data_IF_986772668269
#
_entry.id   IF_986772668269
#
_cell.length_a   1.000
_cell.length_b   1.000
_cell.length_c   1.000
_cell.angle_alpha   90.00
_cell.angle_beta   90.00
_cell.angle_gamma   90.00
#
_symmetry.space_group_name_H-M   'P 1'
#
loop_
_entity.id
_entity.type
_entity.pdbx_description
1 polymer ?
#
# COMPACT_ATOMS: atom_id res chain seq x y z
N UNK A 1 -28.31 -30.22 3.67
CA UNK A 1 -27.69 -29.26 4.26
C UNK A 1 -27.21 -28.53 4.04
N UNK A 2 -27.79 -26.81 3.62
CA UNK A 2 -27.26 -25.86 3.16
C UNK A 2 -26.42 -25.11 4.33
N UNK A 3 -25.14 -25.72 4.12
CA UNK A 3 -23.65 -24.19 4.61
C UNK A 3 -24.20 -23.35 4.26
N UNK A 4 -24.89 -22.43 4.98
CA UNK A 4 -24.56 -20.98 5.12
C UNK A 4 -23.55 -20.72 5.70
N UNK A 5 -22.07 -20.38 5.09
CA UNK A 5 -21.19 -19.80 4.74
C UNK A 5 -21.79 -17.91 5.36
N UNK A 6 -21.45 -17.94 6.52
CA UNK A 6 -21.91 -16.17 6.95
C UNK A 6 -20.45 -16.06 6.56
N UNK A 7 -21.32 -14.79 5.77
CA UNK A 7 -19.93 -13.93 4.62
C UNK A 7 -19.47 -13.06 6.14
N UNK A 8 -18.62 -13.64 6.60
CA UNK A 8 -17.99 -12.77 7.35
C UNK A 8 -17.90 -11.11 6.88
N UNK A 9 -18.22 -10.25 7.95
CA UNK A 9 -18.34 -8.67 7.20
C UNK A 9 -16.77 -8.58 7.33
N UNK A 10 -16.49 -7.85 5.86
CA UNK A 10 -15.52 -7.57 5.68
C UNK A 10 -14.64 -6.73 6.25
N UNK A 11 -13.19 -6.67 7.14
CA UNK A 11 -12.72 -5.54 8.01
C UNK A 11 -12.26 -4.60 7.23
N UNK A 12 -12.58 -3.38 6.42
CA UNK A 12 -11.70 -2.49 5.58
C UNK A 12 -10.92 -1.99 6.31
N UNK A 13 -10.83 -1.73 7.84
CA UNK A 13 -9.37 -1.33 9.01
C UNK A 13 -8.55 -2.15 8.29
N UNK A 14 -8.59 -2.96 7.90
CA UNK A 14 -7.03 -4.14 7.96
C UNK A 14 -6.86 -4.74 6.61
N UNK A 15 -5.45 -4.49 6.26
CA UNK A 15 -5.08 -4.46 4.75
C UNK A 15 -5.07 -6.23 4.57
N UNK A 16 -5.00 -6.17 3.17
CA UNK A 16 -5.04 -7.76 2.86
C UNK A 16 -3.91 -8.97 3.62
N UNK A 17 -2.81 -8.42 3.85
CA UNK A 17 -2.18 -9.13 4.27
C UNK A 17 -0.41 -7.93 4.57
N UNK A 18 0.56 -8.61 5.45
CA UNK A 18 1.61 -7.58 6.01
C UNK A 18 2.09 -8.96 6.51
N UNK A 19 3.57 -8.23 6.16
CA UNK A 19 5.13 -9.40 6.53
C UNK A 19 5.84 -8.71 6.52
N UNK A 20 6.87 -9.13 7.48
CA UNK A 20 8.67 -8.62 7.46
C UNK A 20 9.17 -9.80 6.34
N UNK A 21 10.30 -9.09 5.73
CA UNK A 21 11.38 -9.58 5.81
C UNK A 21 12.86 -9.12 5.59
N UNK A 22 13.72 -9.62 5.44
CA UNK A 22 15.01 -8.90 4.81
C UNK A 22 15.56 -8.77 3.02
N UNK A 23 16.00 -6.95 3.19
CA UNK A 23 16.33 -6.96 1.35
C UNK A 23 17.56 -6.40 1.35
N UNK A 24 17.72 -6.11 0.67
CA UNK A 24 19.14 -5.17 0.59
C UNK A 24 19.02 -3.50 0.12
N UNK A 25 19.48 -3.05 0.79
CA UNK A 25 19.43 -2.00 0.81
C UNK A 25 21.03 -1.54 0.25
N UNK A 26 21.65 -0.92 -0.50
CA UNK A 26 22.91 -0.17 -1.33
C UNK A 26 23.77 -1.44 -0.65
N UNK A 27 23.81 -2.49 -1.12
CA UNK A 27 24.23 -3.94 -0.79
C UNK A 27 24.45 -4.47 0.34
N UNK A 28 23.42 -3.67 1.40
CA UNK A 28 23.64 -4.37 3.04
C UNK A 28 22.32 -4.71 3.35
N UNK A 29 22.14 -6.14 4.55
CA UNK A 29 20.68 -6.49 4.28
C UNK A 29 19.95 -5.37 5.31
N UNK A 30 18.64 -5.28 5.45
CA UNK A 30 17.52 -3.91 5.66
C UNK A 30 16.79 -5.20 6.00
N UNK A 31 16.00 -4.64 6.99
CA UNK A 31 14.48 -5.20 7.56
C UNK A 31 13.74 -4.11 6.92
N UNK A 32 12.47 -5.41 6.13
CA UNK A 32 11.84 -4.86 5.42
C UNK A 32 10.23 -4.52 5.78
N UNK A 33 9.36 -3.87 5.66
CA UNK A 33 7.94 -4.15 6.01
C UNK A 33 7.06 -4.42 4.44
N UNK A 34 6.48 -5.20 4.40
CA UNK A 34 5.48 -5.13 3.19
C UNK A 34 3.72 -5.04 3.53
N UNK A 35 3.50 -4.71 3.11
CA UNK A 35 1.90 -4.88 3.30
C UNK A 35 1.19 -4.89 1.92
N UNK A 36 -0.06 -4.99 1.75
CA UNK A 36 -1.02 -5.51 0.58
C UNK A 36 -2.13 -4.55 0.79
N UNK A 37 -2.47 -2.98 0.40
CA UNK A 37 -3.73 -2.31 1.17
C UNK A 37 -4.77 -2.99 0.48
N UNK A 38 -6.18 -3.11 1.01
CA UNK A 38 -7.08 -3.36 0.31
C UNK A 38 -8.40 -1.91 -0.10
N UNK A 39 -7.94 -1.84 -1.57
CA UNK A 39 -8.23 -0.79 -2.29
C UNK A 39 -9.95 -1.40 -2.86
N UNK A 40 -10.25 -0.24 -3.29
CA UNK A 40 -11.57 -0.79 -4.53
C UNK A 40 -11.17 -1.42 -5.71
N UNK A 41 -9.91 -1.85 -5.69
CA UNK A 41 -9.26 -2.47 -6.84
C UNK A 41 -8.80 -1.88 -8.18
N UNK A 42 -7.96 -2.32 -8.85
CA UNK A 42 -7.38 -1.79 -10.28
C UNK A 42 -8.33 -1.32 -11.38
N UNK A 43 -8.23 -0.05 -11.33
CA UNK A 43 -9.34 0.46 -12.97
C UNK A 43 -9.27 -0.39 -13.90
N UNK A 44 -8.29 -0.72 -14.04
CA UNK A 44 -8.39 -1.57 -15.86
C UNK A 44 -8.94 -3.12 -15.19
N UNK A 45 -8.42 -3.94 -14.76
CA UNK A 45 -9.26 -4.99 -14.38
C UNK A 45 -9.64 -5.73 -15.42
N UNK A 46 -8.54 -5.75 -16.27
CA UNK A 46 -8.67 -6.93 -17.77
C UNK A 46 -7.54 -7.81 -18.35
N UNK A 47 -7.08 -7.77 -17.01
CA UNK A 47 -5.61 -8.72 -16.96
C UNK A 47 -6.20 -10.20 -16.80
N UNK A 48 -6.03 -10.98 -17.96
CA UNK A 48 -6.86 -12.45 -17.67
C UNK A 48 -5.88 -13.05 -16.87
N UNK A 49 -5.04 -12.92 -16.31
CA UNK A 49 -3.97 -13.60 -15.09
C UNK A 49 -4.05 -13.10 -13.98
N UNK A 50 -4.59 -11.93 -13.71
CA UNK A 50 -4.56 -11.60 -12.16
C UNK A 50 -5.95 -11.29 -11.82
N UNK A 51 -5.95 -12.39 -10.37
CA UNK A 51 -6.77 -12.05 -9.79
C UNK A 51 -7.07 -11.35 -8.43
N UNK A 52 -6.22 -9.93 -8.44
CA UNK A 52 -6.64 -8.97 -7.51
C UNK A 52 -7.50 -8.21 -7.14
N UNK A 53 -8.04 -7.81 -8.79
CA UNK A 53 -9.50 -7.46 -8.72
C UNK A 53 -10.47 -7.95 -7.88
N UNK A 54 -10.16 -9.03 -7.43
CA UNK A 54 -11.54 -10.09 -6.41
C UNK A 54 -11.21 -9.81 -5.27
N UNK A 55 -10.40 -9.12 -4.76
CA UNK A 55 -9.52 -8.83 -3.62
C UNK A 55 -9.95 -7.10 -3.22
N UNK A 56 -10.44 -6.71 -4.23
CA UNK A 56 -10.85 -5.36 -4.49
C UNK A 56 -12.26 -5.03 -3.56
N UNK A 57 -12.34 -4.00 -2.81
CA UNK A 57 -13.42 -3.57 -1.40
C UNK A 57 -13.52 -1.96 -1.59
N UNK A 58 -15.09 -1.52 -1.20
CA UNK A 58 -15.47 -0.28 -1.28
C UNK A 58 -14.56 0.52 -0.14
N UNK A 59 -12.90 0.50 -0.19
CA UNK A 59 -12.16 1.28 1.04
C UNK A 59 -12.13 2.89 0.40
N UNK A 60 -12.68 3.83 1.05
CA UNK A 60 -12.07 5.23 1.39
C UNK A 60 -11.10 5.52 1.84
N UNK A 61 -10.45 6.73 1.49
CA UNK A 61 -9.54 7.34 2.38
C UNK A 61 -9.08 6.65 3.83
N UNK A 62 -10.41 6.98 4.70
CA UNK A 62 -10.18 6.69 6.26
C UNK A 62 -9.69 5.15 6.70
N UNK A 63 -10.17 4.18 5.53
CA UNK A 63 -10.05 3.03 5.81
C UNK A 63 -9.03 2.45 5.08
N UNK A 64 -8.35 3.36 4.38
CA UNK A 64 -6.74 3.11 3.68
C UNK A 64 -5.65 3.27 4.90
N UNK A 65 -6.22 4.24 5.39
CA UNK A 65 -5.08 5.52 6.53
C UNK A 65 -5.15 4.07 7.46
N UNK A 66 -6.21 3.56 8.04
CA UNK A 66 -6.47 2.54 9.49
C UNK A 66 -5.46 1.21 8.99
N UNK A 67 -5.88 0.95 7.68
CA UNK A 67 -4.73 -0.12 7.32
C UNK A 67 -3.75 -0.06 6.84
N UNK A 68 -3.29 1.32 6.49
CA UNK A 68 -1.78 1.42 6.96
C UNK A 68 -1.15 1.68 8.37
N UNK A 69 -1.85 2.09 9.13
CA UNK A 69 -1.83 2.27 10.93
C UNK A 69 -1.28 0.69 11.29
N UNK A 70 -2.25 -0.01 11.37
CA UNK A 70 -2.48 -1.76 11.51
C UNK A 70 -1.36 -1.90 10.76
N UNK A 71 -0.87 -1.88 9.60
CA UNK A 71 -0.12 -2.72 9.04
C UNK A 71 1.64 -2.55 10.11
N UNK A 72 1.72 -0.90 10.19
CA UNK A 72 2.62 0.03 11.24
C UNK A 72 2.75 -0.57 12.08
N UNK A 73 1.71 -0.78 13.20
CA UNK A 73 1.53 -1.42 14.02
C UNK A 73 2.61 -3.01 14.24
N UNK A 74 2.71 -3.53 13.42
CA UNK A 74 3.69 -4.68 12.85
C UNK A 74 5.27 -4.43 12.56
N UNK A 75 5.58 -3.19 12.52
CA UNK A 75 6.79 -2.92 11.93
C UNK A 75 7.69 -2.70 13.67
N UNK A 76 8.85 -2.43 13.29
CA UNK A 76 9.89 -2.02 14.04
C UNK A 76 10.47 -0.99 13.87
N UNK A 77 11.71 -1.06 14.80
CA UNK A 77 12.07 0.23 14.84
C UNK A 77 13.64 0.32 13.88
N UNK A 78 13.97 -0.66 13.53
CA UNK A 78 15.25 -1.39 12.67
C UNK A 78 14.37 -1.32 11.18
N UNK A 79 13.14 -1.88 10.57
CA UNK A 79 12.11 -1.37 9.26
C UNK A 79 13.46 0.14 8.80
N UNK A 80 13.74 -0.29 7.89
CA UNK A 80 14.34 1.03 7.23
C UNK A 80 13.66 0.92 5.81
N UNK A 81 13.00 -0.34 5.12
CA UNK A 81 12.07 -0.66 3.52
C UNK A 81 10.88 -1.01 3.76
N UNK A 82 9.79 -0.16 3.68
CA UNK A 82 8.83 -0.15 3.20
C UNK A 82 7.99 -0.42 1.98
N UNK A 83 6.70 -0.90 1.88
CA UNK A 83 6.83 -1.68 0.51
C UNK A 83 5.04 -1.76 0.33
N UNK A 84 4.32 -0.71 -0.19
CA UNK A 84 3.46 -0.91 -0.49
C UNK A 84 2.45 -1.09 -1.55
N UNK A 85 2.24 -2.18 -1.54
CA UNK A 85 1.16 -2.82 -2.32
C UNK A 85 -0.29 -2.61 -2.73
N UNK A 86 -0.83 -2.24 -3.35
CA UNK A 86 -2.62 -2.22 -3.80
C UNK A 86 -2.70 -3.56 -4.76
N UNK A 87 -4.04 -3.38 -5.07
CA UNK A 87 -4.91 -4.36 -6.49
C UNK A 87 -4.28 -3.79 -7.74
N UNK A 88 -4.14 -2.52 -7.89
CA UNK A 88 -4.06 -1.69 -8.85
C UNK A 88 -2.39 -1.12 -9.42
N UNK A 89 -3.08 0.24 -8.84
CA UNK A 89 -1.72 1.39 -8.91
C UNK A 89 -2.06 2.51 -7.33
N UNK A 90 -0.68 2.47 -6.92
CA UNK A 90 -0.80 3.35 -5.61
C UNK A 90 -0.78 4.75 -6.02
N UNK A 91 -0.51 4.87 -7.71
CA UNK A 91 -0.37 6.48 -7.79
C UNK A 91 -2.03 6.76 -8.91
N UNK A 92 -2.68 6.10 -8.73
CA UNK A 92 -3.93 6.10 -9.25
C UNK A 92 -5.08 6.90 -8.36
N UNK A 93 -5.63 8.06 -8.39
CA UNK A 93 -6.13 8.55 -7.55
C UNK A 93 -7.71 8.16 -7.00
N UNK A 94 -8.20 7.68 -7.70
CA UNK A 94 -9.15 6.61 -7.49
C UNK A 94 -9.50 5.40 -6.77
N UNK A 95 -8.28 4.65 -6.77
CA UNK A 95 -7.82 4.13 -6.04
C UNK A 95 -6.94 4.06 -4.64
N UNK A 96 -6.03 5.19 -4.76
CA UNK A 96 -5.63 5.41 -3.60
C UNK A 96 -5.93 7.44 -3.38
N UNK A 97 -6.98 7.23 -2.97
CA UNK A 97 -7.04 8.83 -2.92
C UNK A 97 -6.01 9.84 -2.51
N UNK A 98 -5.59 10.31 -2.79
CA UNK A 98 -4.74 11.44 -3.00
C UNK A 98 -4.43 12.29 -1.06
N UNK A 99 -5.51 12.45 -0.04
CA UNK A 99 -5.67 12.53 0.84
C UNK A 99 -4.72 11.31 1.87
N UNK A 100 -5.26 10.10 1.69
CA UNK A 100 -4.14 8.96 1.88
C UNK A 100 -3.63 8.58 1.97
N UNK A 101 -3.13 8.77 0.27
CA UNK A 101 -1.61 8.68 -0.53
C UNK A 101 -0.51 9.66 0.78
N UNK A 102 -1.62 11.24 0.88
CA UNK A 102 -0.20 12.31 1.60
C UNK A 102 0.34 11.80 2.80
N UNK A 103 -1.17 11.48 3.16
CA UNK A 103 -1.00 11.08 5.08
C UNK A 103 -0.18 9.90 4.88
N UNK A 104 -0.16 8.93 4.32
CA UNK A 104 0.92 7.51 4.82
C UNK A 104 2.54 7.96 4.40
N UNK A 105 2.38 8.88 3.16
CA UNK A 105 3.64 9.37 2.91
C UNK A 105 4.23 10.24 4.09
N UNK A 106 3.33 11.40 4.62
CA UNK A 106 3.84 11.86 5.68
C UNK A 106 4.42 11.36 7.05
N UNK A 107 3.65 10.09 7.06
CA UNK A 107 3.78 9.43 8.28
C UNK A 107 5.31 8.49 8.08
N UNK A 108 5.16 8.07 6.84
CA UNK A 108 6.53 7.02 7.05
C UNK A 108 8.05 8.50 6.65
N UNK A 109 7.69 9.05 6.65
CA UNK A 109 8.92 10.54 6.30
C UNK A 109 9.33 11.13 7.84
N UNK A 110 8.28 11.04 8.63
CA UNK A 110 8.68 11.50 10.83
C UNK A 110 9.32 9.69 10.63
N UNK A 111 8.89 8.25 10.16
CA UNK A 111 9.15 7.46 10.46
C UNK A 111 11.12 7.65 10.54
N UNK A 112 11.67 8.49 9.20
CA UNK A 112 12.74 8.35 8.38
C UNK A 112 13.29 6.92 7.70
N UNK A 113 11.96 6.39 7.32
CA UNK A 113 12.30 5.11 6.66
C UNK A 113 13.01 5.61 4.79
N UNK A 114 14.47 4.49 4.71
CA UNK A 114 15.22 5.09 3.98
C UNK A 114 14.90 4.91 2.29
N UNK A 115 13.95 3.65 2.16
CA UNK A 115 13.31 3.41 0.59
C UNK A 115 11.95 3.34 1.29
N UNK A 116 11.15 3.26 0.23
CA UNK A 116 9.86 3.24 -0.40
C UNK A 116 9.27 2.53 -1.76
N UNK A 117 8.79 1.33 -1.60
CA UNK A 117 8.39 1.01 -3.00
C UNK A 117 7.09 0.83 -2.79
N UNK A 118 6.56 1.41 -3.83
CA UNK A 118 5.24 1.23 -4.68
C UNK A 118 4.98 0.60 -6.13
N UNK A 119 3.97 0.31 -6.40
CA UNK A 119 3.36 -0.49 -7.29
C UNK A 119 2.52 0.43 -7.86
N UNK A 120 2.82 0.80 -9.63
CA UNK A 120 1.62 1.59 -10.45
C UNK A 120 1.57 1.11 -11.72
N UNK A 121 0.52 1.00 -12.58
CA UNK A 121 0.14 0.53 -13.94
C UNK A 121 1.48 2.70 -14.17
N UNK A 122 1.65 2.48 -15.94
CA UNK A 122 2.41 3.44 -16.11
C UNK A 122 1.10 4.85 -16.36
N UNK A 123 0.18 4.55 -17.09
CA UNK A 123 -0.77 5.74 -16.94
C UNK A 123 -0.77 6.71 -15.68
N UNK A 124 -0.38 5.98 -14.84
CA UNK A 124 -0.15 7.14 -13.35
C UNK A 124 1.00 7.55 -12.92
N UNK A 125 2.16 7.40 -13.20
CA UNK A 125 3.10 7.43 -13.50
C UNK A 125 3.64 8.65 -14.11
N UNK A 126 3.31 9.98 -13.38
CA UNK A 126 3.72 11.40 -14.36
C UNK A 126 4.22 12.06 -13.41
N UNK A 127 4.99 12.91 -13.90
CA UNK A 127 5.99 14.24 -13.40
C UNK A 127 5.17 14.64 -12.25
N UNK A 128 4.13 15.33 -12.10
CA UNK A 128 3.37 15.24 -10.82
C UNK A 128 2.90 14.55 -9.86
N UNK A 129 2.63 13.12 -10.47
CA UNK A 129 2.77 12.43 -9.09
C UNK A 129 3.70 11.95 -8.33
N UNK A 130 5.15 12.13 -9.25
CA UNK A 130 6.56 11.41 -8.33
C UNK A 130 6.74 12.72 -7.69
N UNK A 131 6.33 13.68 -8.78
CA UNK A 131 6.71 14.74 -7.21
C UNK A 131 5.81 15.02 -5.87
N UNK A 132 4.83 14.71 -5.73
CA UNK A 132 3.89 14.58 -4.78
C UNK A 132 4.68 13.68 -3.66
N UNK A 133 5.22 12.69 -4.58
CA UNK A 133 5.80 11.17 -3.11
C UNK A 133 7.03 11.97 -3.18
N UNK A 134 7.62 12.57 -3.96
CA UNK A 134 9.40 13.08 -3.31
C UNK A 134 8.87 13.58 -2.21
N UNK A 135 7.99 15.11 -2.56
CA UNK A 135 7.66 15.95 -1.50
C UNK A 135 8.03 15.72 -0.31
N UNK A 136 7.24 14.32 -0.17
CA UNK A 136 7.15 13.42 1.27
C UNK A 136 8.60 12.51 1.83
N UNK A 137 9.61 12.61 0.31
CA UNK A 137 10.90 11.30 1.04
C UNK A 137 11.77 12.33 0.79
N UNK A 138 13.37 11.52 1.63
CA UNK A 138 14.23 12.47 1.55
C UNK A 138 14.84 12.50 0.27
N UNK A 139 14.94 13.50 -0.39
CA UNK A 139 15.66 13.77 -1.75
C UNK A 139 17.30 13.27 -1.36
N UNK A 140 17.87 11.83 -1.48
CA UNK A 140 19.05 11.88 -1.94
C UNK A 140 19.50 12.10 -3.24
#
# INVERSE_FOLDING_TARGET
MAYSREKKELDLSRPVTVWRSQDLLDGQPAQSLTMILRTVGCRWNRCTMCGYAAEGAPAGADDLIKQFEWAMGRSSPEVSVVKIYTSGSFLDPDEMPVQARDEILGRLQALGISRLVIESRPEYITAQSVEACLSHLPTE
#
